data_IF_847083318212
#
_entry.id   IF_847083318212
#
_cell.length_a   1.000
_cell.length_b   1.000
_cell.length_c   1.000
_cell.angle_alpha   90.00
_cell.angle_beta   90.00
_cell.angle_gamma   90.00
#
_symmetry.space_group_name_H-M   'P 1'
#
loop_
_entity.id
_entity.type
_entity.pdbx_description
1 polymer ?
#
# COMPACT_ATOMS: atom_id res chain seq x y z
N UNK A 1 -25.31 -3.80 19.93
CA UNK A 1 -25.36 -4.85 19.23
C UNK A 1 -23.77 -5.41 19.05
N UNK A 2 -23.50 -6.25 19.54
CA UNK A 2 -22.34 -6.88 19.52
C UNK A 2 -22.08 -6.95 17.67
N UNK A 3 -20.83 -6.49 17.16
CA UNK A 3 -19.94 -6.85 16.23
C UNK A 3 -20.43 -5.71 15.03
N UNK A 4 -20.52 -4.00 15.79
CA UNK A 4 -20.17 -2.79 15.11
C UNK A 4 -18.95 -2.38 15.43
N UNK A 5 -18.42 -1.91 14.45
CA UNK A 5 -17.27 -0.60 14.98
C UNK A 5 -18.09 0.35 15.90
N UNK A 6 -16.90 0.75 17.10
CA UNK A 6 -17.59 2.57 17.38
C UNK A 6 -17.63 3.14 16.17
N UNK A 7 -18.03 4.75 16.48
CA UNK A 7 -18.12 5.69 15.35
C UNK A 7 -16.70 6.10 15.48
N UNK A 8 -16.23 6.33 16.66
CA UNK A 8 -15.11 6.52 16.41
C UNK A 8 -13.58 5.64 15.63
N UNK A 9 -13.64 4.69 15.76
CA UNK A 9 -13.27 3.77 15.39
C UNK A 9 -13.51 3.24 13.40
N UNK A 10 -14.73 3.62 13.21
CA UNK A 10 -15.19 3.20 11.81
C UNK A 10 -14.86 5.20 11.05
N UNK A 11 -15.04 5.68 12.18
CA UNK A 11 -14.12 7.33 11.36
C UNK A 11 -12.76 7.26 10.58
N UNK A 12 -12.15 6.77 11.98
CA UNK A 12 -10.36 6.63 11.89
C UNK A 12 -9.90 5.96 10.62
N UNK A 13 -10.78 4.50 10.62
CA UNK A 13 -10.75 3.75 9.76
C UNK A 13 -10.61 4.25 8.17
N UNK A 14 -12.01 5.06 8.39
CA UNK A 14 -11.98 5.47 6.95
C UNK A 14 -11.10 6.57 6.37
N UNK A 15 -10.62 7.30 7.52
CA UNK A 15 -9.65 8.24 7.10
C UNK A 15 -7.98 7.74 7.33
N UNK A 16 -8.07 6.76 7.44
CA UNK A 16 -6.46 5.80 7.53
C UNK A 16 -6.55 5.16 5.69
N UNK A 17 -7.45 4.31 6.07
CA UNK A 17 -7.56 3.39 4.82
C UNK A 17 -8.18 3.53 3.84
N UNK A 18 -9.35 5.17 3.44
CA UNK A 18 -9.98 5.59 2.43
C UNK A 18 -9.53 6.65 1.75
N UNK A 19 -8.59 7.25 2.45
CA UNK A 19 -7.65 8.72 2.65
C UNK A 19 -6.37 8.63 2.05
N UNK A 20 -5.85 9.71 1.28
CA UNK A 20 -4.36 9.05 0.74
C UNK A 20 -3.59 10.59 1.48
N UNK A 21 -4.11 11.41 2.37
CA UNK A 21 -4.00 12.67 2.69
C UNK A 21 -3.41 12.36 4.27
N UNK A 22 -2.00 13.28 4.60
CA UNK A 22 -1.61 12.47 5.96
C UNK A 22 -2.12 13.43 6.84
N UNK A 23 -2.47 14.51 6.78
CA UNK A 23 -3.24 14.65 8.13
C UNK A 23 -4.41 13.84 8.33
N UNK A 24 -5.32 14.01 7.62
CA UNK A 24 -6.45 13.19 7.87
C UNK A 24 -6.25 11.93 8.10
N UNK A 25 -5.08 10.87 7.96
CA UNK A 25 -4.30 9.52 8.10
C UNK A 25 -4.00 9.87 9.69
N UNK A 26 -3.19 10.77 10.18
CA UNK A 26 -2.88 11.14 11.29
C UNK A 26 -3.87 11.54 12.51
N UNK A 27 -5.24 12.36 11.80
CA UNK A 27 -5.99 12.47 12.61
C UNK A 27 -6.67 11.48 13.05
N UNK A 28 -7.21 10.70 12.20
CA UNK A 28 -7.74 8.69 12.22
C UNK A 28 -6.91 7.94 13.25
N UNK A 29 -5.83 8.27 13.37
CA UNK A 29 -4.55 7.39 13.81
C UNK A 29 -4.64 7.59 15.65
N UNK A 30 -4.73 9.04 15.99
CA UNK A 30 -4.90 9.98 17.20
C UNK A 30 -6.77 9.48 17.59
N UNK A 31 -7.74 9.22 16.40
CA UNK A 31 -8.81 8.82 17.42
C UNK A 31 -8.28 7.43 17.74
N UNK A 32 -7.77 6.77 16.53
CA UNK A 32 -7.65 5.20 17.54
C UNK A 32 -6.93 5.10 18.39
N UNK A 33 -5.89 6.13 18.37
CA UNK A 33 -5.39 6.08 20.40
C UNK A 33 -6.37 6.20 21.44
N UNK A 34 -7.21 6.82 21.16
CA UNK A 34 -7.93 7.84 22.12
C UNK A 34 -9.36 6.35 22.40
N UNK A 35 -9.30 6.03 21.19
CA UNK A 35 -10.78 4.87 21.43
C UNK A 35 -10.26 3.94 22.02
N UNK A 36 -8.64 3.47 21.76
CA UNK A 36 -8.04 2.30 22.35
C UNK A 36 -7.30 2.34 24.08
N UNK A 37 -7.42 3.84 24.59
CA UNK A 37 -7.37 4.35 25.50
C UNK A 37 -8.20 4.02 26.72
N UNK A 38 -9.96 4.11 26.08
CA UNK A 38 -10.70 4.06 26.60
C UNK A 38 -11.35 2.63 26.60
N UNK A 39 -10.33 1.56 26.21
CA UNK A 39 -10.54 0.09 26.08
C UNK A 39 -11.26 -0.28 24.89
N UNK A 40 -11.59 0.19 23.88
CA UNK A 40 -11.72 0.21 22.58
C UNK A 40 -10.87 -1.39 21.85
N UNK A 41 -11.55 -2.37 22.29
CA UNK A 41 -10.42 -3.48 21.57
C UNK A 41 -10.23 -3.53 19.97
N UNK A 42 -11.19 -3.20 19.21
CA UNK A 42 -10.94 -2.79 17.15
C UNK A 42 -10.29 -1.74 17.08
N UNK A 43 -9.90 -0.75 18.21
CA UNK A 43 -8.75 0.56 18.08
C UNK A 43 -7.53 0.04 18.23
N UNK A 44 -7.28 -1.29 18.87
CA UNK A 44 -5.83 -1.57 18.62
C UNK A 44 -5.62 -2.96 18.35
N UNK A 45 -6.44 -3.35 16.95
CA UNK A 45 -6.10 -3.90 15.92
C UNK A 45 -5.88 -3.55 14.64
N UNK A 46 -6.71 -2.12 14.92
CA UNK A 46 -6.06 -0.99 13.73
C UNK A 46 -4.97 -0.46 13.76
N UNK A 47 -4.60 0.20 15.07
CA UNK A 47 -3.36 0.66 15.86
C UNK A 47 -2.29 -0.79 15.08
N UNK A 48 -2.57 -1.85 15.60
CA UNK A 48 -1.54 -3.14 15.13
C UNK A 48 -1.07 -3.14 13.51
N UNK A 49 -2.10 -2.39 12.83
CA UNK A 49 -1.96 -2.84 11.14
C UNK A 49 -0.98 -1.64 11.26
N UNK A 50 -1.21 -0.39 11.57
CA UNK A 50 -0.35 0.65 11.18
C UNK A 50 1.45 0.28 12.00
N UNK A 51 1.59 -0.59 12.72
CA UNK A 51 2.74 -0.78 13.12
C UNK A 51 3.14 -1.94 12.47
N UNK A 52 2.44 -2.24 11.17
CA UNK A 52 2.95 -3.35 9.70
C UNK A 52 3.60 -2.41 8.96
N UNK A 53 3.46 -0.88 9.23
CA UNK A 53 3.93 0.13 8.44
C UNK A 53 3.35 -0.19 6.81
N UNK A 54 4.16 0.06 6.03
CA UNK A 54 4.04 0.60 4.32
C UNK A 54 2.75 -0.66 3.57
N UNK A 55 3.06 -1.45 3.94
CA UNK A 55 1.97 -2.94 3.51
C UNK A 55 0.58 -2.78 3.81
N UNK A 56 0.64 -2.23 5.03
CA UNK A 56 -0.88 -1.94 5.35
C UNK A 56 -1.56 -0.88 5.09
N UNK A 57 -0.71 0.50 5.70
CA UNK A 57 -1.01 1.96 5.30
C UNK A 57 -0.68 2.79 4.07
N UNK A 58 -0.56 3.63 3.46
CA UNK A 58 0.49 4.69 2.23
C UNK A 58 0.78 5.01 3.15
N UNK A 59 2.54 4.56 2.13
CA UNK A 59 3.93 4.94 2.19
C UNK A 59 4.10 6.24 2.89
N UNK A 60 3.53 7.63 2.69
CA UNK A 60 4.07 8.67 2.82
C UNK A 60 3.13 8.99 4.27
N UNK A 61 2.76 7.59 4.73
CA UNK A 61 2.15 8.44 6.53
C UNK A 61 2.70 8.57 7.19
N UNK A 62 3.57 7.81 6.93
CA UNK A 62 5.23 7.94 8.12
C UNK A 62 4.96 7.07 9.27
N UNK A 63 3.97 5.98 8.83
CA UNK A 63 4.40 4.71 10.02
C UNK A 63 5.43 3.73 9.59
N UNK A 64 6.16 3.50 11.34
CA UNK A 64 7.25 2.98 10.78
C UNK A 64 6.74 1.61 11.41
N UNK A 65 7.69 0.24 10.43
CA UNK A 65 7.20 -1.08 11.28
C UNK A 65 8.36 -1.18 12.07
N UNK A 66 7.23 -2.19 12.86
CA UNK A 66 7.16 -2.56 14.71
C UNK A 66 6.57 -3.53 14.89
N UNK A 67 7.28 -5.48 14.10
CA UNK A 67 6.06 -6.39 14.36
C UNK A 67 5.53 -6.76 15.11
N UNK A 68 7.07 -6.62 16.51
CA UNK A 68 6.67 -7.05 17.55
C UNK A 68 5.80 -6.42 18.63
N UNK A 69 5.40 -5.27 18.15
CA UNK A 69 4.40 -4.34 18.88
C UNK A 69 3.20 -4.70 18.19
N UNK A 70 3.15 -4.26 17.07
CA UNK A 70 1.90 -4.84 15.64
C UNK A 70 1.57 -6.36 17.15
N UNK A 71 2.54 -7.73 16.95
CA UNK A 71 2.25 -8.98 17.14
C UNK A 71 1.53 -8.63 18.92
N UNK A 72 1.87 -8.22 19.73
CA UNK A 72 1.52 -7.68 20.98
C UNK A 72 0.01 -7.41 20.90
N UNK A 73 -0.25 -5.90 20.17
CA UNK A 73 -1.82 -5.20 19.92
C UNK A 73 -2.63 -6.11 19.53
N UNK A 74 -2.20 -6.93 18.35
CA UNK A 74 -3.73 -8.09 17.54
C UNK A 74 -3.81 -9.09 18.71
N UNK A 75 -2.77 -9.64 19.60
CA UNK A 75 -3.05 -10.63 20.38
C UNK A 75 -3.68 -9.79 21.52
N UNK A 76 -3.39 -8.68 22.07
CA UNK A 76 -4.01 -8.07 22.91
C UNK A 76 -5.62 -7.39 22.68
N UNK A 77 -6.02 -7.32 21.27
CA UNK A 77 -6.98 -6.94 20.58
C UNK A 77 -7.64 -8.07 20.70
N UNK A 78 -7.35 -9.21 20.00
CA UNK A 78 -8.73 -10.31 20.36
C UNK A 78 -8.66 -11.11 21.13
N UNK A 79 -7.87 -11.02 22.73
CA UNK A 79 -8.28 -11.18 24.13
C UNK A 79 -9.25 -10.77 24.84
N UNK A 80 -9.44 -9.07 24.29
CA UNK A 80 -10.26 -8.09 24.17
C UNK A 80 -11.97 -8.52 24.07
N UNK A 81 -11.58 -9.37 23.27
CA UNK A 81 -13.02 -9.51 21.79
C UNK A 81 -13.25 -8.82 20.42
N UNK A 82 -12.46 -8.47 20.06
CA UNK A 82 -12.25 -7.78 18.82
C UNK A 82 -12.11 -8.40 17.92
N UNK A 83 -13.17 -9.18 16.87
CA UNK A 83 -13.36 -10.26 15.73
C UNK A 83 -11.95 -9.95 14.49
N UNK A 84 -11.91 -8.16 14.55
CA UNK A 84 -10.97 -7.80 13.63
C UNK A 84 -9.34 -8.28 14.19
N UNK A 85 -9.37 -7.83 15.83
CA UNK A 85 -7.91 -8.68 15.83
C UNK A 85 -7.46 -10.19 15.94
N UNK A 86 -8.84 -11.06 16.04
CA UNK A 86 -8.45 -12.55 15.54
C UNK A 86 -8.13 -12.57 14.76
N UNK A 87 -8.64 -12.03 13.37
CA UNK A 87 -8.67 -12.14 11.98
C UNK A 87 -7.26 -12.07 11.91
N UNK A 88 -6.70 -10.24 11.78
CA UNK A 88 -5.44 -10.08 12.23
C UNK A 88 -4.46 -10.53 12.87
N UNK A 89 -4.76 -11.56 13.56
CA UNK A 89 -3.26 -12.47 14.86
C UNK A 89 -3.71 -13.80 13.64
N UNK A 90 -4.66 -14.27 13.20
CA UNK A 90 -4.42 -15.51 12.29
C UNK A 90 -3.62 -14.69 11.04
N UNK A 91 -3.56 -13.91 10.36
CA UNK A 91 -3.27 -13.61 9.06
C UNK A 91 -1.82 -13.83 9.04
N UNK A 92 -1.14 -12.88 10.58
CA UNK A 92 -0.27 -12.63 11.22
C UNK A 92 1.02 -13.86 11.95
N UNK A 93 -0.09 -14.79 11.66
CA UNK A 93 0.31 -16.28 12.28
C UNK A 93 0.92 -15.91 13.87
N UNK A 94 -0.12 -14.86 14.51
CA UNK A 94 -0.03 -14.63 16.35
C UNK A 94 -1.24 -15.24 16.63
N UNK A 95 -1.99 -15.94 16.60
CA UNK A 95 -3.05 -16.30 17.29
C UNK A 95 -2.42 -17.73 17.87
N UNK A 96 -2.14 -17.34 18.64
CA UNK A 96 -1.38 -18.48 19.49
C UNK A 96 -2.46 -19.35 19.93
N UNK A 97 -2.11 -20.79 20.79
CA UNK A 97 -2.91 -21.55 21.53
C UNK A 97 -3.53 -20.77 23.02
N UNK A 98 -2.48 -19.89 23.24
CA UNK A 98 -2.83 -19.28 24.73
C UNK A 98 -3.68 -18.34 24.41
N UNK A 99 -3.91 -17.45 23.46
CA UNK A 99 -4.33 -16.67 22.82
C UNK A 99 -5.95 -17.17 22.26
N UNK A 100 -5.83 -18.05 21.70
CA UNK A 100 -7.09 -18.72 21.45
C UNK A 100 -8.04 -19.08 22.66
N UNK A 101 -7.12 -19.56 23.80
CA UNK A 101 -8.01 -19.95 25.45
C UNK A 101 -8.53 -18.57 26.21
N UNK A 102 -7.85 -17.49 25.66
CA UNK A 102 -8.39 -16.19 26.22
C UNK A 102 -9.22 -15.03 25.60
N UNK A 103 -9.33 -15.51 24.17
CA UNK A 103 -10.34 -15.05 23.30
C UNK A 103 -11.83 -15.08 24.03
N UNK A 104 -12.77 -14.67 23.53
CA UNK A 104 -14.09 -14.61 24.23
C UNK A 104 -15.14 -15.28 23.18
N UNK A 105 -13.89 -15.27 22.06
CA UNK A 105 -15.24 -15.75 20.86
C UNK A 105 -14.82 -17.95 21.31
N UNK A 106 -15.88 -18.53 20.65
CA UNK A 106 -15.55 -20.22 20.65
C UNK A 106 -14.84 -20.85 20.25
N UNK A 107 -14.35 -20.16 19.41
CA UNK A 107 -13.48 -20.75 17.88
C UNK A 107 -12.93 -19.06 16.66
N UNK A 108 -12.24 -19.09 16.03
CA UNK A 108 -12.36 -18.69 14.94
C UNK A 108 -13.17 -18.24 13.62
N UNK A 109 -13.93 -19.15 13.65
CA UNK A 109 -15.53 -18.85 13.26
C UNK A 109 -16.28 -18.05 13.74
N UNK A 110 -16.79 -18.11 15.01
CA UNK A 110 -17.77 -17.30 15.40
C UNK A 110 -16.70 -16.24 15.16
N UNK A 111 -15.74 -15.23 15.36
CA UNK A 111 -15.45 -14.86 14.92
C UNK A 111 -14.73 -13.76 13.57
N UNK A 112 -14.86 -14.78 12.54
CA UNK A 112 -15.09 -14.68 11.21
C UNK A 112 -16.52 -14.65 10.70
N UNK A 113 -17.75 -15.12 11.43
CA UNK A 113 -19.12 -14.71 10.97
C UNK A 113 -19.53 -13.13 12.12
N UNK A 114 -18.54 -12.80 12.98
CA UNK A 114 -19.59 -11.55 12.94
C UNK A 114 -18.56 -10.60 12.32
N UNK A 115 -17.28 -10.54 11.39
CA UNK A 115 -16.71 -9.88 10.14
C UNK A 115 -17.56 -9.82 9.20
N UNK A 116 -18.49 -11.48 8.92
CA UNK A 116 -19.13 -11.48 7.46
C UNK A 116 -20.54 -10.80 7.76
N UNK A 117 -20.87 -10.71 9.21
CA UNK A 117 -22.51 -10.28 8.94
C UNK A 117 -22.17 -8.28 9.25
N UNK A 118 -20.96 -7.79 9.27
CA UNK A 118 -20.49 -6.64 9.35
C UNK A 118 -20.17 -6.39 7.77
N UNK A 119 -19.18 -7.27 7.39
CA UNK A 119 -19.58 -7.15 5.62
C UNK A 119 -21.14 -7.38 4.75
N UNK A 120 -21.89 -8.29 4.97
CA UNK A 120 -22.65 -7.93 4.45
C UNK A 120 -23.82 -7.29 4.81
N UNK A 121 -23.75 -6.41 5.66
CA UNK A 121 -24.12 -4.84 5.88
C UNK A 121 -23.38 -3.74 5.10
N UNK A 122 -22.39 -3.88 4.10
CA UNK A 122 -21.94 -3.19 3.72
C UNK A 122 -20.79 -2.30 4.13
N UNK A 123 -19.99 -2.81 4.93
CA UNK A 123 -18.54 -2.18 5.61
C UNK A 123 -17.74 -3.23 4.55
N UNK A 124 -17.08 -1.72 4.06
CA UNK A 124 -15.96 -2.08 3.46
C UNK A 124 -14.94 -2.65 3.82
N UNK A 125 -14.24 -2.09 4.71
CA UNK A 125 -13.33 -2.89 6.06
C UNK A 125 -13.38 -4.65 5.62
N UNK A 126 -14.37 -4.84 6.75
CA UNK A 126 -14.87 -6.09 6.93
C UNK A 126 -15.19 -6.90 5.45
N UNK A 127 -15.62 -6.08 4.12
CA UNK A 127 -15.47 -7.04 2.90
C UNK A 127 -14.27 -7.26 2.33
N UNK A 128 -13.39 -6.41 2.19
CA UNK A 128 -12.10 -6.72 2.44
C UNK A 128 -11.20 -7.59 3.54
N UNK A 129 -11.59 -7.60 4.82
CA UNK A 129 -11.01 -8.80 5.55
C UNK A 129 -11.63 -10.51 4.91
N UNK A 130 -12.99 -10.14 4.28
CA UNK A 130 -13.48 -11.47 4.27
C UNK A 130 -12.77 -11.97 3.13
N UNK A 131 -12.73 -10.97 1.75
CA UNK A 131 -11.85 -11.62 0.79
C UNK A 131 -11.03 -11.57 1.01
N UNK A 132 -10.08 -11.68 1.92
CA UNK A 132 -8.96 -12.07 2.90
C UNK A 132 -9.06 -13.19 2.72
N UNK A 133 -10.04 -13.85 4.06
CA UNK A 133 -9.67 -14.91 4.51
C UNK A 133 -9.88 -16.21 3.67
N UNK A 134 -10.61 -15.70 2.48
CA UNK A 134 -10.72 -16.68 1.09
C UNK A 134 -9.67 -16.71 0.58
N UNK A 135 -9.16 -15.65 0.41
CA UNK A 135 -8.12 -15.46 -1.02
C UNK A 135 -6.80 -16.23 -0.48
N UNK A 136 -6.37 -16.38 1.35
CA UNK A 136 -5.16 -16.35 1.81
C UNK A 136 -5.13 -17.98 2.30
N UNK A 137 -6.30 -18.52 2.05
CA UNK A 137 -6.59 -19.82 2.65
C UNK A 137 -7.29 -19.72 4.13
N UNK A 138 -7.10 -18.43 4.85
CA UNK A 138 -7.90 -19.44 6.08
C UNK A 138 -9.14 -19.61 7.03
N UNK A 139 -9.99 -19.40 5.46
CA UNK A 139 -11.05 -20.37 5.61
C UNK A 139 -10.98 -21.50 5.74
N UNK A 140 -9.71 -22.30 5.99
CA UNK A 140 -9.96 -23.75 5.82
C UNK A 140 -9.72 -23.52 7.53
N UNK A 141 -9.53 -22.83 8.52
CA UNK A 141 -9.48 -22.53 9.66
C UNK A 141 -11.21 -22.21 9.92
N UNK A 142 -12.11 -21.44 9.35
CA UNK A 142 -13.58 -21.83 9.69
C UNK A 142 -14.66 -22.62 9.35
N UNK A 143 -14.00 -23.43 8.25
CA UNK A 143 -14.36 -25.17 8.27
C UNK A 143 -13.59 -25.93 7.63
N UNK A 144 -12.67 -26.47 8.69
CA UNK A 144 -11.54 -27.32 8.84
C UNK A 144 -12.00 -28.66 7.28
N UNK A 145 -13.36 -29.04 7.77
CA UNK A 145 -13.42 -30.18 7.01
C UNK A 145 -13.68 -30.12 5.34
N UNK A 146 -13.62 -28.68 5.16
CA UNK A 146 -13.19 -28.24 3.51
C UNK A 146 -11.95 -28.68 2.97
N UNK A 147 -10.90 -28.90 4.15
CA UNK A 147 -9.40 -29.27 3.61
C UNK A 147 -9.25 -30.23 2.88
N UNK A 148 -10.29 -31.46 2.97
CA UNK A 148 -10.40 -32.35 2.57
C UNK A 148 -11.20 -32.51 1.37
N UNK A 149 -12.04 -31.51 0.97
CA UNK A 149 -12.41 -31.81 -0.76
C UNK A 149 -10.87 -31.06 -1.37
N UNK A 150 -9.77 -30.16 -1.25
CA UNK A 150 -9.28 -29.80 -1.77
C UNK A 150 -8.34 -30.51 -2.29
N UNK A 151 -7.35 -31.04 -3.35
CA UNK A 151 -6.36 -31.84 -3.70
C UNK A 151 -5.07 -31.06 -3.57
N UNK A 152 -5.05 -29.59 -3.72
CA UNK A 152 -3.45 -28.68 -3.78
C UNK A 152 -4.42 -27.42 -3.64
N UNK A 153 -3.42 -26.74 -3.33
CA UNK A 153 -3.66 -24.71 -2.99
C UNK A 153 -4.46 -25.00 -4.59
N UNK A 154 -4.02 -25.21 -5.66
CA UNK A 154 -4.47 -24.59 -6.48
C UNK A 154 -6.15 -25.19 -6.75
N UNK A 155 -6.63 -26.21 -6.44
CA UNK A 155 -7.90 -26.48 -6.60
C UNK A 155 -8.61 -26.19 -5.27
N UNK A 156 -8.20 -25.45 -3.89
CA UNK A 156 -8.68 -24.64 -3.12
C UNK A 156 -8.57 -23.20 -3.68
N UNK A 157 -7.98 -22.25 -4.87
CA UNK A 157 -8.05 -21.19 -5.05
C UNK A 157 -9.19 -21.41 -6.12
N UNK A 158 -9.63 -22.52 -7.22
CA UNK A 158 -10.31 -22.50 -8.26
C UNK A 158 -11.29 -22.41 -7.10
N UNK A 159 -12.26 -22.72 -5.97
CA UNK A 159 -12.90 -22.62 -5.59
C UNK A 159 -13.06 -21.50 -4.61
N UNK A 160 -11.96 -20.37 -3.80
CA UNK A 160 -12.23 -19.87 -3.25
C UNK A 160 -11.83 -18.46 -4.05
N UNK A 161 -11.50 -18.11 -5.08
CA UNK A 161 -10.78 -16.32 -5.13
C UNK A 161 -12.36 -16.29 -6.25
N UNK A 162 -12.98 -17.06 -6.56
CA UNK A 162 -14.29 -16.24 -6.84
C UNK A 162 -15.33 -15.73 -5.96
N UNK A 163 -14.70 -16.57 -4.59
CA UNK A 163 -15.66 -15.65 -3.82
C UNK A 163 -15.13 -14.67 -3.29
N UNK A 164 -13.42 -14.66 -3.03
CA UNK A 164 -12.63 -13.52 -2.58
C UNK A 164 -13.29 -12.71 -3.34
N UNK A 165 -13.18 -12.61 -5.17
CA UNK A 165 -13.26 -11.55 -5.92
C UNK A 165 -14.73 -10.63 -5.40
N UNK A 166 -15.69 -10.81 -5.01
CA UNK A 166 -17.10 -10.70 -4.87
C UNK A 166 -16.79 -9.82 -3.86
N UNK A 167 -16.12 -10.19 -2.99
CA UNK A 167 -15.57 -9.44 -1.68
C UNK A 167 -14.96 -8.45 -1.70
N UNK A 168 -13.92 -8.40 -2.80
CA UNK A 168 -13.35 -7.02 -2.99
C UNK A 168 -13.96 -6.48 -4.11
N UNK A 169 -14.57 -6.88 -4.72
CA UNK A 169 -15.60 -6.03 -5.50
C UNK A 169 -16.40 -5.21 -4.35
N UNK A 170 -16.67 -5.59 -3.47
CA UNK A 170 -17.68 -4.73 -2.84
C UNK A 170 -17.12 -3.32 -2.06
N UNK A 171 -16.08 -4.16 -1.49
CA UNK A 171 -15.32 -3.30 -0.44
C UNK A 171 -14.26 -2.28 -1.19
N UNK A 172 -14.31 -2.47 -2.69
CA UNK A 172 -13.84 -1.33 -3.46
C UNK A 172 -15.12 -0.11 -4.00
N UNK A 173 -15.85 -1.01 -3.99
CA UNK A 173 -17.43 -0.21 -4.12
C UNK A 173 -17.80 0.54 -2.67
N UNK A 174 -17.23 0.67 -1.66
CA UNK A 174 -16.78 1.35 -0.79
C UNK A 174 -15.75 2.16 -0.71
N UNK A 175 -14.95 2.35 -1.22
CA UNK A 175 -14.12 3.33 -1.67
C UNK A 175 -12.74 2.77 -0.82
N UNK A 176 -12.57 1.47 -0.55
CA UNK A 176 -11.49 1.15 0.07
C UNK A 176 -10.52 0.22 -1.20
N UNK A 177 -8.93 0.83 -1.12
CA UNK A 177 -8.22 0.49 -2.20
C UNK A 177 -7.70 -0.84 -1.81
N UNK A 178 -7.72 -1.03 -0.30
CA UNK A 178 -7.03 -2.37 0.16
C UNK A 178 -7.08 -3.60 -0.65
N UNK A 179 -6.27 -4.19 -1.27
CA UNK A 179 -6.81 -5.65 -1.80
C UNK A 179 -6.52 -5.96 -3.60
N UNK A 180 -6.27 -4.59 -3.91
CA UNK A 180 -6.04 -4.74 -5.56
C UNK A 180 -5.25 -5.35 -5.54
N UNK A 181 -3.92 -5.33 -5.14
CA UNK A 181 -3.20 -6.49 -5.36
C UNK A 181 -3.86 -7.80 -5.96
N UNK A 182 -4.15 -8.23 -4.80
CA UNK A 182 -5.06 -9.80 -4.92
C UNK A 182 -5.86 -9.78 -5.77
N UNK A 183 -6.59 -8.69 -6.06
CA UNK A 183 -7.92 -8.80 -7.06
C UNK A 183 -6.93 -9.06 -8.15
N UNK A 184 -5.80 -8.21 -8.52
CA UNK A 184 -4.88 -8.32 -9.94
C UNK A 184 -4.53 -9.79 -10.19
N UNK A 185 -4.04 -10.22 -9.14
CA UNK A 185 -3.57 -11.52 -8.69
C UNK A 185 -5.03 -13.17 -9.65
N UNK A 186 -6.14 -12.57 -8.81
CA UNK A 186 -7.15 -13.50 -9.27
C UNK A 186 -7.73 -13.10 -11.04
N UNK A 187 -7.30 -11.78 -11.56
CA UNK A 187 -7.41 -11.92 -12.30
C UNK A 187 -6.56 -12.57 -13.36
N UNK A 188 -4.96 -12.01 -13.19
CA UNK A 188 -4.24 -13.09 -13.94
C UNK A 188 -3.83 -14.43 -13.59
N UNK A 189 -4.53 -15.20 -13.34
CA UNK A 189 -4.70 -16.10 -13.20
C UNK A 189 -5.97 -16.89 -13.92
N UNK A 190 -6.94 -16.51 -13.89
CA UNK A 190 -8.20 -16.70 -14.86
C UNK A 190 -8.69 -17.37 -14.15
N UNK A 191 -8.62 -17.13 -12.79
CA UNK A 191 -9.85 -18.35 -11.28
C UNK A 191 -10.98 -17.31 -11.25
N UNK A 192 -11.22 -16.05 -11.63
CA UNK A 192 -12.08 -15.05 -10.97
C UNK A 192 -13.46 -14.37 -11.87
N UNK A 193 -13.07 -15.21 -13.26
CA UNK A 193 -13.73 -14.51 -14.48
C UNK A 193 -14.05 -13.10 -14.41
N UNK A 194 -13.22 -12.05 -14.13
CA UNK A 194 -12.55 -11.11 -14.73
C UNK A 194 -12.71 -10.02 -15.48
N UNK A 195 -13.86 -9.86 -16.26
CA UNK A 195 -13.92 -9.45 -17.35
C UNK A 195 -12.78 -8.45 -17.68
N UNK A 196 -12.24 -7.69 -19.00
CA UNK A 196 -11.47 -6.85 -19.14
C UNK A 196 -12.38 -5.16 -18.92
N UNK A 197 -13.90 -5.34 -19.07
CA UNK A 197 -14.72 -4.19 -18.53
C UNK A 197 -14.41 -3.90 -17.47
N UNK A 198 -14.96 -4.72 -16.33
CA UNK A 198 -14.77 -4.72 -14.84
C UNK A 198 -13.70 -4.42 -14.34
N UNK A 199 -12.46 -5.22 -14.70
CA UNK A 199 -11.42 -4.67 -14.17
C UNK A 199 -11.11 -3.59 -14.40
N UNK A 200 -11.12 -2.60 -15.42
CA UNK A 200 -10.82 -1.36 -16.34
C UNK A 200 -11.39 -0.58 -15.59
N UNK A 201 -12.97 -1.17 -15.14
CA UNK A 201 -13.84 0.11 -14.50
C UNK A 201 -13.09 0.12 -12.94
N UNK A 202 -12.64 -0.53 -12.50
CA UNK A 202 -12.11 -0.56 -10.94
C UNK A 202 -10.55 -0.21 -11.06
N UNK A 203 -10.13 -0.55 -11.95
CA UNK A 203 -8.64 -0.06 -12.13
C UNK A 203 -8.69 1.68 -12.28
N UNK A 204 -9.72 2.37 -12.85
CA UNK A 204 -9.75 3.56 -12.88
C UNK A 204 -10.46 4.53 -11.69
N UNK A 205 -11.41 3.75 -11.24
CA UNK A 205 -12.31 4.25 -9.58
C UNK A 205 -11.12 4.19 -9.08
N UNK A 206 -10.48 3.28 -8.93
CA UNK A 206 -9.15 3.06 -7.35
C UNK A 206 -7.99 3.85 -7.74
N UNK A 207 -7.99 4.41 -9.46
CA UNK A 207 -6.21 5.10 -9.28
C UNK A 207 -7.32 6.82 -9.01
N UNK A 208 -8.39 7.00 -9.42
CA UNK A 208 -8.86 8.34 -8.93
C UNK A 208 -8.67 8.22 -7.29
N UNK A 209 -8.80 7.84 -6.78
CA UNK A 209 -8.86 7.60 -4.96
C UNK A 209 -6.75 7.35 -4.45
N UNK A 210 -6.49 6.65 -5.32
CA UNK A 210 -5.05 6.00 -4.87
C UNK A 210 -4.12 6.59 -5.27
N UNK A 211 -3.05 7.43 -4.98
CA UNK A 211 -1.93 7.66 -5.88
C UNK A 211 -0.99 6.49 -6.40
N UNK A 212 -0.94 5.69 -5.55
CA UNK A 212 -0.46 4.44 -6.15
C UNK A 212 -0.87 3.70 -7.18
N UNK A 213 -2.05 3.47 -7.07
CA UNK A 213 -3.13 2.52 -8.02
C UNK A 213 -3.06 3.65 -9.24
N UNK A 214 -3.25 4.92 -9.43
CA UNK A 214 -2.86 5.76 -10.41
C UNK A 214 -1.79 5.91 -11.03
N UNK A 215 -0.66 5.35 -10.63
CA UNK A 215 0.88 5.62 -10.79
C UNK A 215 1.02 4.13 -11.81
N UNK A 216 0.38 2.99 -11.17
CA UNK A 216 0.42 1.72 -11.77
C UNK A 216 -1.12 1.52 -13.03
N UNK A 217 -1.77 2.32 -12.91
CA UNK A 217 -2.70 2.90 -13.99
C UNK A 217 -2.45 3.31 -15.36
N UNK A 218 -1.65 4.27 -15.27
CA UNK A 218 -0.73 4.97 -16.47
C UNK A 218 0.63 4.11 -16.55
N UNK A 219 1.06 3.36 -15.84
CA UNK A 219 1.68 2.34 -16.65
C UNK A 219 1.08 1.53 -17.50
N UNK A 220 -0.10 1.15 -16.96
CA UNK A 220 -0.93 0.07 -17.86
C UNK A 220 -1.54 0.47 -19.02
N UNK A 221 -1.85 2.10 -18.80
CA UNK A 221 -2.74 3.18 -20.34
C UNK A 221 -1.25 2.99 -21.11
N UNK A 222 -0.22 3.06 -20.64
CA UNK A 222 1.27 3.26 -21.57
C UNK A 222 1.69 1.61 -22.57
N UNK A 223 1.89 1.24 -21.31
CA UNK A 223 2.18 -0.66 -21.77
C UNK A 223 1.07 -0.94 -22.32
N UNK A 224 0.18 -1.81 -21.91
CA UNK A 224 -0.86 -2.48 -22.41
C UNK A 224 -1.93 -2.21 -23.45
N UNK A 225 -2.41 -0.81 -23.13
CA UNK A 225 -3.35 0.12 -24.01
C UNK A 225 -2.88 0.89 -25.13
N UNK A 226 -1.14 1.04 -25.32
CA UNK A 226 -0.78 1.91 -25.82
C UNK A 226 -1.31 3.72 -26.28
N UNK A 227 -1.49 3.95 -25.15
CA UNK A 227 -2.16 5.22 -25.09
C UNK A 227 -0.88 6.38 -24.09
N UNK A 228 0.08 6.22 -24.63
CA UNK A 228 1.11 7.30 -23.82
C UNK A 228 1.28 7.93 -23.24
N UNK A 229 0.14 8.99 -23.56
CA UNK A 229 -0.40 10.34 -23.27
C UNK A 229 -0.96 10.24 -22.43
N UNK A 230 -2.21 9.19 -22.27
CA UNK A 230 -3.31 9.11 -21.10
C UNK A 230 -2.22 9.01 -19.89
N UNK A 231 -1.30 7.88 -20.15
CA UNK A 231 -0.60 6.95 -19.25
C UNK A 231 0.48 8.49 -18.58
N UNK A 232 0.63 9.54 -19.21
CA UNK A 232 1.65 10.64 -18.75
C UNK A 232 0.88 11.40 -17.61
N UNK A 233 -0.68 11.63 -18.03
CA UNK A 233 -1.86 12.56 -17.30
C UNK A 233 -1.84 11.79 -16.03
N UNK A 234 -1.95 10.60 -15.89
CA UNK A 234 -1.91 9.61 -14.75
C UNK A 234 -0.97 10.26 -13.91
N UNK A 235 0.87 9.96 -14.17
CA UNK A 235 1.77 9.45 -13.62
C UNK A 235 1.94 10.97 -12.98
N UNK A 236 1.23 12.30 -13.73
CA UNK A 236 1.03 13.46 -12.77
C UNK A 236 0.29 14.00 -12.28
N UNK A 237 -1.11 13.31 -12.28
CA UNK A 237 -2.30 13.38 -11.50
C UNK A 237 -1.55 12.56 -10.11
N UNK A 238 -0.31 11.84 -10.03
CA UNK A 238 -0.63 10.48 -8.95
C UNK A 238 0.65 11.09 -8.21
N UNK A 239 1.75 11.93 -9.28
CA UNK A 239 2.58 13.04 -8.32
C UNK A 239 1.71 14.44 -7.71
N UNK A 240 1.16 14.89 -8.35
CA UNK A 240 0.67 16.05 -7.53
C UNK A 240 -0.56 15.50 -6.22
N UNK A 241 -0.83 13.76 -6.06
CA UNK A 241 -1.38 13.37 -4.81
C UNK A 241 -0.25 12.82 -4.23
N UNK A 242 1.18 12.75 -4.28
CA UNK A 242 2.05 12.26 -3.58
C UNK A 242 2.88 10.88 -3.60
N UNK A 243 2.38 10.75 -4.92
CA UNK A 243 3.12 9.81 -5.05
C UNK A 243 4.43 9.53 -5.84
N UNK A 244 5.65 9.47 -5.38
CA UNK A 244 7.29 9.87 -5.62
C UNK A 244 6.86 9.22 -7.14
N UNK A 245 7.01 7.44 -6.87
CA UNK A 245 6.92 7.06 -8.26
C UNK A 245 6.48 7.29 -9.59
N UNK A 246 5.04 8.30 -9.46
CA UNK A 246 4.25 8.86 -10.23
C UNK A 246 4.88 9.93 -10.82
N UNK A 247 5.68 10.55 -9.98
CA UNK A 247 6.32 11.93 -10.23
C UNK A 247 7.80 10.84 -10.85
N UNK A 248 8.64 10.56 -10.71
CA UNK A 248 9.66 9.78 -11.26
C UNK A 248 9.36 9.46 -12.63
N UNK A 249 8.21 9.02 -13.06
CA UNK A 249 7.62 8.63 -14.23
C UNK A 249 7.35 9.52 -15.12
N UNK A 250 6.89 10.53 -14.36
CA UNK A 250 6.64 11.58 -15.47
C UNK A 250 7.97 13.02 -15.79
N UNK A 251 8.85 12.54 -14.48
CA UNK A 251 10.11 13.38 -14.79
C UNK A 251 10.87 13.02 -16.21
N UNK A 252 11.01 11.80 -16.23
CA UNK A 252 11.56 11.05 -17.40
C UNK A 252 10.76 11.47 -18.88
N UNK A 253 9.57 11.16 -18.57
CA UNK A 253 8.86 11.68 -19.96
C UNK A 253 9.27 12.79 -20.42
N UNK A 254 9.12 14.19 -20.01
CA UNK A 254 9.29 15.20 -20.25
C UNK A 254 10.85 15.71 -20.13
N UNK A 255 12.06 14.84 -19.50
CA UNK A 255 13.03 14.75 -20.11
C UNK A 255 13.46 14.42 -21.16
N UNK A 256 12.80 13.43 -21.99
CA UNK A 256 13.29 12.38 -23.03
C UNK A 256 12.77 12.98 -24.07
N UNK A 257 11.40 14.05 -23.99
CA UNK A 257 10.68 14.77 -25.05
C UNK A 257 9.80 13.62 -26.00
N UNK A 258 10.04 12.32 -25.41
CA UNK A 258 9.07 11.28 -26.40
C UNK A 258 8.08 11.67 -26.98
N UNK A 259 6.68 12.03 -26.19
CA UNK A 259 5.30 12.68 -25.98
C UNK A 259 4.94 13.43 -25.64
N UNK A 260 5.87 14.28 -25.32
CA UNK A 260 5.41 16.02 -25.32
C UNK A 260 6.67 16.05 -25.67
N UNK A 261 6.54 17.38 -25.97
CA UNK A 261 8.10 18.76 -26.14
C UNK A 261 8.71 18.16 -24.72
N UNK A 262 10.20 18.46 -25.14
CA UNK A 262 11.34 18.22 -23.59
C UNK A 262 11.09 19.16 -22.94
N UNK A 263 11.22 19.09 -21.84
CA UNK A 263 10.81 20.09 -20.47
C UNK A 263 11.70 20.10 -19.67
N UNK A 264 12.88 19.80 -18.97
CA UNK A 264 13.92 19.98 -18.56
C UNK A 264 13.54 20.30 -17.03
N UNK A 265 13.01 21.68 -17.28
CA UNK A 265 12.92 22.52 -16.14
C UNK A 265 11.93 21.80 -15.54
N UNK A 266 10.51 21.04 -16.20
CA UNK A 266 9.18 20.50 -15.21
C UNK A 266 9.70 19.05 -15.01
N UNK A 267 10.88 18.64 -15.46
CA UNK A 267 11.35 17.21 -15.41
C UNK A 267 12.19 17.53 -13.88
N UNK A 268 13.44 18.22 -13.79
CA UNK A 268 13.66 18.34 -12.65
C UNK A 268 12.89 18.55 -11.51
N UNK A 269 11.73 19.81 -11.44
CA UNK A 269 10.73 19.87 -10.77
C UNK A 269 9.99 18.20 -9.90
N UNK A 270 9.51 17.43 -11.09
CA UNK A 270 9.22 16.21 -10.74
C UNK A 270 10.26 15.31 -10.47
N UNK A 271 11.67 15.33 -10.49
CA UNK A 271 12.62 14.43 -9.45
C UNK A 271 12.24 15.11 -8.15
N UNK A 272 12.80 16.36 -8.52
CA UNK A 272 12.78 16.58 -6.69
C UNK A 272 11.60 16.59 -6.03
N UNK A 273 10.46 16.36 -6.42
CA UNK A 273 9.01 15.58 -5.95
C UNK A 273 9.39 14.15 -5.41
N UNK A 274 9.84 13.79 -6.58
CA UNK A 274 10.58 11.95 -6.04
C UNK A 274 11.24 12.47 -5.24
N UNK A 275 12.11 12.71 -5.26
CA UNK A 275 13.67 12.96 -4.50
C UNK A 275 12.77 13.28 -2.46
N UNK A 276 12.30 14.07 -2.93
CA UNK A 276 11.44 14.30 -1.24
C UNK A 276 10.76 13.70 -0.73
N UNK A 277 9.90 13.09 -1.98
CA UNK A 277 9.06 11.91 -1.86
C UNK A 277 9.40 10.53 -0.83
N UNK A 278 11.31 10.65 -0.86
CA UNK A 278 11.81 9.35 -0.55
C UNK A 278 12.16 8.19 -1.41
N UNK A 279 12.21 8.55 -2.68
CA UNK A 279 12.15 7.38 -4.24
C UNK A 279 13.99 7.72 -4.22
N UNK A 280 14.52 6.36 -3.88
CA UNK A 280 16.03 6.41 -4.15
C UNK A 280 16.20 7.10 -5.77
N UNK A 281 15.60 6.71 -6.64
CA UNK A 281 15.82 7.07 -8.13
C UNK A 281 15.58 8.50 -8.17
N UNK A 282 14.69 9.23 -7.55
CA UNK A 282 14.65 10.08 -7.74
C UNK A 282 15.49 11.36 -6.81
N UNK A 283 16.07 10.84 -6.19
CA UNK A 283 17.26 11.15 -4.94
C UNK A 283 18.75 11.22 -5.93
N UNK A 284 18.62 10.32 -6.68
CA UNK A 284 20.11 9.94 -8.15
C UNK A 284 19.84 11.20 -8.67
N UNK A 285 18.56 11.32 -9.83
CA UNK A 285 18.60 12.37 -10.70
C UNK A 285 18.59 13.16 -9.93
N UNK A 286 17.81 14.07 -8.57
CA UNK A 286 18.48 15.17 -8.38
C UNK A 286 20.20 15.44 -8.07
N UNK A 287 20.91 14.24 -7.39
CA UNK A 287 22.14 14.69 -8.03
C UNK A 287 22.93 14.52 -8.68
N UNK A 288 22.13 14.08 -10.03
CA UNK A 288 22.90 14.06 -11.61
C UNK A 288 22.90 15.66 -11.88
N UNK A 289 21.36 15.96 -11.40
CA UNK A 289 20.79 17.73 -11.97
C UNK A 289 22.07 18.33 -11.27
N UNK A 290 22.64 17.78 -10.15
CA UNK A 290 23.48 19.06 -9.46
C UNK A 290 24.89 18.97 -9.36
N UNK A 291 25.38 17.77 -10.12
CA UNK A 291 26.48 17.23 -10.64
C UNK A 291 26.72 18.28 -12.36
N UNK A 292 25.30 18.14 -13.25
CA UNK A 292 25.96 18.68 -14.72
C UNK A 292 24.91 19.96 -14.54
N UNK A 293 24.58 20.64 -13.48
CA UNK A 293 23.60 21.44 -13.76
C UNK A 293 22.41 21.35 -15.01
N UNK A 294 21.39 22.15 -15.24
CA UNK A 294 20.16 22.20 -16.14
C UNK A 294 20.07 24.02 -16.38
N UNK A 295 19.24 24.00 -17.10
CA UNK A 295 18.54 25.62 -17.40
C UNK A 295 17.82 26.25 -15.73
N UNK A 296 17.89 25.94 -15.40
CA UNK A 296 16.48 26.11 -14.21
C UNK A 296 17.81 26.01 -12.78
N UNK A 297 19.01 24.53 -12.83
CA UNK A 297 19.55 24.83 -11.40
C UNK A 297 20.96 24.42 -12.01
N UNK A 298 21.74 25.62 -10.99
CA UNK A 298 23.02 25.87 -11.06
C UNK A 298 23.66 24.61 -10.63
N UNK A 299 25.19 24.50 -11.26
CA UNK A 299 26.20 23.03 -10.91
C UNK A 299 26.58 23.85 -9.53
N UNK A 300 26.03 22.55 -8.64
CA UNK A 300 26.32 22.08 -7.08
C UNK A 300 26.68 20.79 -6.66
N UNK A 301 28.39 21.08 -6.41
CA UNK A 301 28.41 19.06 -6.46
C UNK A 301 28.66 19.33 -4.97
N UNK A 302 28.69 20.13 -4.36
CA UNK A 302 27.90 19.41 -2.99
C UNK A 302 26.51 19.05 -2.68
N UNK A 303 25.60 19.86 -2.93
CA UNK A 303 24.55 19.34 -3.26
C UNK A 303 24.32 18.10 -4.24
N UNK A 304 25.26 17.96 -5.17
CA UNK A 304 25.27 16.41 -5.74
C UNK A 304 25.72 15.69 -4.87
N UNK A 305 27.04 15.53 -4.00
CA UNK A 305 27.23 14.35 -3.42
C UNK A 305 26.15 14.27 -1.94
N UNK A 306 25.71 15.53 -1.56
CA UNK A 306 24.48 14.93 -0.18
C UNK A 306 23.14 14.42 -1.01
N UNK A 307 22.91 13.80 -2.06
CA UNK A 307 22.02 13.65 -2.68
C UNK A 307 21.97 12.48 -3.50
N UNK A 308 23.54 11.83 -3.93
CA UNK A 308 24.38 10.82 -4.17
C UNK A 308 24.11 9.79 -2.78
N UNK A 309 24.49 10.77 -2.18
CA UNK A 309 24.83 9.64 -0.47
C UNK A 309 23.52 9.08 0.11
N UNK A 310 21.97 10.27 0.02
CA UNK A 310 20.59 9.86 0.38
C UNK A 310 20.60 9.03 -0.24
N UNK A 311 20.62 8.77 -1.65
CA UNK A 311 20.21 7.85 -2.42
C UNK A 311 21.43 6.73 -1.95
N UNK A 312 22.24 6.54 -2.04
CA UNK A 312 23.14 5.32 -2.33
C UNK A 312 22.69 4.65 -0.28
N UNK A 313 22.26 5.34 0.55
CA UNK A 313 22.01 4.59 2.22
C UNK A 313 20.37 4.48 2.18
N UNK A 314 19.46 4.90 1.45
CA UNK A 314 17.82 4.87 1.19
C UNK A 314 17.99 3.22 1.73
N UNK A 315 16.92 2.41 2.12
CA UNK A 315 17.26 1.50 2.63
C UNK A 315 16.22 0.28 1.46
N UNK A 316 15.49 1.39 0.68
CA UNK A 316 15.01 1.04 -0.39
C UNK A 316 15.49 1.16 -1.86
N UNK A 317 16.72 1.22 -2.09
CA UNK A 317 17.99 1.59 -3.28
C UNK A 317 18.17 0.44 -3.35
N UNK A 318 17.99 -0.23 -5.06
CA UNK A 318 18.42 -0.62 -6.33
C UNK A 318 19.63 -0.88 -6.26
N UNK A 319 20.20 -2.10 -6.31
CA UNK A 319 21.81 -2.49 -6.76
C UNK A 319 22.42 -1.64 -7.74
N UNK A 320 21.45 -1.36 -9.02
CA UNK A 320 21.64 -0.50 -10.04
C UNK A 320 21.67 0.45 -9.34
N UNK A 321 20.49 1.40 -8.64
CA UNK A 321 21.03 3.02 -8.19
C UNK A 321 21.65 3.06 -7.54
N UNK A 322 22.49 2.12 -6.86
CA UNK A 322 23.79 2.18 -5.85
C UNK A 322 25.06 2.38 -6.46
N UNK A 323 25.20 1.42 -7.37
CA UNK A 323 26.09 1.47 -7.93
C UNK A 323 26.42 2.45 -9.32
N UNK A 324 25.16 3.15 -9.60
CA UNK A 324 25.19 4.86 -10.38
C UNK A 324 25.68 5.65 -9.42
N UNK A 325 25.06 5.70 -7.95
CA UNK A 325 25.64 6.80 -6.71
C UNK A 325 26.75 6.58 -6.63
N UNK A 326 27.52 5.23 -6.68
CA UNK A 326 28.65 5.27 -5.98
C UNK A 326 29.76 5.23 -6.95
N UNK A 327 29.50 5.58 -8.40
CA UNK A 327 30.36 5.74 -9.52
C UNK A 327 30.24 7.37 -9.36
N UNK A 328 29.21 8.75 -9.10
CA UNK A 328 29.38 9.49 -9.10
C UNK A 328 29.70 10.01 -7.90
N UNK A 329 29.99 9.62 -6.69
CA UNK A 329 30.73 9.83 -5.67
C UNK A 329 31.94 9.83 -5.54
N UNK A 330 32.58 8.67 -6.02
CA UNK A 330 33.57 7.79 -6.56
C UNK A 330 34.06 9.18 -7.33
N UNK A 331 33.86 9.64 -8.64
CA UNK A 331 34.40 10.89 -9.12
C UNK A 331 34.00 12.23 -7.77
N UNK A 332 33.56 12.65 -7.56
CA UNK A 332 33.80 13.71 -6.54
C UNK A 332 34.65 13.60 -5.63
N UNK A 333 34.95 12.21 -4.95
CA UNK A 333 36.05 12.24 -3.77
C UNK A 333 37.31 12.36 -4.48
N UNK A 334 37.26 11.53 -6.12
CA UNK A 334 38.82 11.51 -6.21
C UNK A 334 39.12 12.88 -7.02
N UNK A 335 38.07 13.67 -7.34
CA UNK A 335 38.48 15.49 -8.23
C UNK A 335 38.39 16.34 -6.79
N UNK A 336 37.78 16.02 -5.81
CA UNK A 336 37.52 16.80 -4.83
C UNK A 336 36.67 17.98 -4.88
N UNK A 337 35.44 17.28 -5.63
CA UNK A 337 34.09 18.08 -5.94
C UNK A 337 33.23 18.26 -4.73
N UNK A 338 33.31 19.31 -4.62
CA UNK A 338 31.35 19.22 -3.52
C UNK A 338 32.16 18.29 -2.35
N UNK A 339 33.60 17.69 -1.87
CA UNK A 339 33.98 16.94 -0.76
C UNK A 339 35.05 18.33 -0.41
N UNK A 340 35.17 17.78 1.57
CA UNK A 340 36.30 18.27 2.12
C UNK A 340 37.37 17.49 2.31
#
# INVERSE_FOLDING_TARGET
MKGEYSTAVETAVKLIWSSFDREKIRQGYAMLMQAAQQGDADALAFIARCFMGEEYVWAQAGFNFDEANASKLMQKSAMMGSATGVLCAVRSANLTPSVERAMPFASFKEAFEEILGQAERGDAFCCYMVANVYFWGDYLRVEPDYAKQFKDERDYNAWAWPIAKVWYERSFDGGLCAGWGNYCDIRKSGLGDISLDVYERYYQMLADISPIICTNYGYYLRKEKGDAYAGLLRYVEAARKGDPQGAYNAGHIYEAGEEVDENISLACQLFEMAANGGLAQGQFEMGYYHFEGCSDLEQDYAQAVDWFEKAYWNPKCSEVTKAQCAAYLGICYQEGLGTV
#
